data_IF_781016357631
#
_entry.id   IF_781016357631
#
_cell.length_a   1.000
_cell.length_b   1.000
_cell.length_c   1.000
_cell.angle_alpha   90.00
_cell.angle_beta   90.00
_cell.angle_gamma   90.00
#
_symmetry.space_group_name_H-M   'P 1'
#
loop_
_entity.id
_entity.type
_entity.pdbx_description
1 polymer ?
#
# COMPACT_ATOMS: atom_id res chain seq x y z
N UNK A 1 6.96 15.27 3.58
CA UNK A 1 6.67 14.60 3.16
C UNK A 1 6.40 13.04 3.42
N UNK A 2 5.14 11.97 3.05
CA UNK A 2 4.90 11.47 3.74
C UNK A 2 5.59 10.10 2.80
N UNK A 3 6.42 9.00 3.65
CA UNK A 3 7.31 8.26 3.11
C UNK A 3 6.22 7.31 2.58
N UNK A 4 5.90 7.10 0.81
CA UNK A 4 5.91 5.88 0.27
C UNK A 4 6.35 4.74 0.07
N UNK A 5 5.55 3.43 0.90
CA UNK A 5 6.26 2.55 0.92
C UNK A 5 5.88 1.91 -0.72
N UNK A 6 5.18 1.89 -1.23
CA UNK A 6 4.86 1.45 -2.77
C UNK A 6 3.85 2.50 -3.43
N UNK A 7 4.65 2.79 -5.00
CA UNK A 7 3.76 3.40 -5.46
C UNK A 7 2.16 2.65 -6.33
N UNK A 8 1.39 3.70 -6.39
CA UNK A 8 0.05 2.83 -7.13
C UNK A 8 -0.96 4.16 -7.88
N UNK A 9 -1.37 3.83 -8.45
CA UNK A 9 -2.54 4.59 -8.75
C UNK A 9 -3.62 4.49 -7.94
N UNK A 10 -4.29 4.99 -6.79
CA UNK A 10 -5.08 4.23 -5.73
C UNK A 10 -6.77 4.70 -6.84
N UNK A 11 -6.61 4.59 -7.82
CA UNK A 11 -8.21 4.97 -8.52
C UNK A 11 -7.92 3.37 -9.31
N UNK A 12 -6.80 2.92 -9.52
CA UNK A 12 -6.94 1.81 -10.39
C UNK A 12 -7.15 0.48 -9.68
N UNK A 13 -8.56 -0.20 -10.09
CA UNK A 13 -8.40 -1.19 -9.41
C UNK A 13 -8.98 -1.91 -10.62
N UNK A 14 -8.82 -3.79 -10.09
CA UNK A 14 -8.58 -4.66 -11.19
C UNK A 14 -10.12 -5.56 -10.69
N UNK A 15 -9.71 -6.79 -11.78
CA UNK A 15 -11.35 -7.65 -11.36
C UNK A 15 -11.55 -8.21 -9.67
N UNK A 16 -10.62 -7.96 -9.06
CA UNK A 16 -10.71 -8.28 -7.96
C UNK A 16 -11.63 -7.32 -6.64
N UNK A 17 -11.67 -6.06 -7.48
CA UNK A 17 -12.29 -5.18 -6.94
C UNK A 17 -10.88 -4.43 -5.65
N UNK A 18 -9.49 -5.00 -5.46
CA UNK A 18 -8.27 -4.25 -4.89
C UNK A 18 -7.80 -3.78 -6.14
N UNK A 19 -6.99 -2.53 -5.36
CA UNK A 19 -6.26 -1.60 -6.03
C UNK A 19 -4.91 -2.02 -6.38
N UNK A 20 -4.72 -2.02 -7.35
CA UNK A 20 -3.08 -2.99 -7.74
C UNK A 20 -1.85 -2.25 -8.30
N UNK A 21 -0.74 -3.15 -8.09
CA UNK A 21 0.14 -2.19 -8.71
C UNK A 21 1.42 -3.82 -9.03
N UNK A 22 2.72 -3.48 -9.20
CA UNK A 22 3.59 -4.40 -9.54
C UNK A 22 4.55 -4.16 -7.77
N UNK A 23 4.85 -5.08 -7.47
CA UNK A 23 6.27 -5.21 -6.87
C UNK A 23 7.31 -4.27 -6.69
N UNK A 24 8.09 -4.29 -7.71
CA UNK A 24 9.28 -3.56 -8.32
C UNK A 24 8.60 -1.87 -7.88
N UNK A 25 7.71 -1.67 -8.24
CA UNK A 25 7.12 0.03 -7.66
C UNK A 25 7.49 0.00 -5.82
N UNK A 26 7.97 -0.92 -5.54
CA UNK A 26 7.83 -0.61 -3.86
C UNK A 26 9.41 -0.28 -3.91
N UNK A 27 9.10 0.74 -2.96
CA UNK A 27 10.85 1.09 -2.23
C UNK A 27 11.74 0.15 -1.76
N UNK A 28 11.59 -0.32 -1.12
CA UNK A 28 11.53 -1.95 -0.44
C UNK A 28 10.64 -2.80 0.03
N UNK A 29 10.80 -3.72 -1.82
CA UNK A 29 9.72 -5.07 -1.47
C UNK A 29 10.05 -5.47 -0.37
N UNK A 30 10.91 -5.95 0.46
CA UNK A 30 10.38 -7.21 1.68
C UNK A 30 9.46 -6.72 2.69
N UNK A 31 9.28 -4.77 2.63
CA UNK A 31 8.04 -4.65 3.27
C UNK A 31 6.56 -4.96 3.25
N UNK A 32 6.81 -5.50 1.60
CA UNK A 32 5.44 -5.60 1.19
C UNK A 32 4.80 -7.09 1.37
N UNK A 33 4.43 -7.71 2.36
CA UNK A 33 3.79 -8.72 2.32
C UNK A 33 1.92 -8.94 2.85
N UNK A 34 1.55 -10.06 2.90
CA UNK A 34 0.16 -9.99 3.15
C UNK A 34 0.02 -9.62 4.70
N UNK A 35 -1.44 -8.93 4.41
CA UNK A 35 -1.95 -8.32 5.67
C UNK A 35 -1.01 -6.84 6.63
N UNK A 36 0.33 -7.25 5.94
CA UNK A 36 1.06 -5.63 6.20
C UNK A 36 0.01 -4.43 5.85
N UNK A 37 0.08 -3.56 6.50
CA UNK A 37 -0.20 -1.98 6.22
C UNK A 37 1.33 -1.14 6.07
N UNK A 38 0.66 -0.53 4.69
CA UNK A 38 1.71 0.07 3.77
C UNK A 38 1.05 1.50 3.47
N UNK A 39 2.04 2.52 3.35
CA UNK A 39 1.64 4.12 2.82
C UNK A 39 1.62 3.94 1.12
N UNK A 40 0.65 3.53 0.27
CA UNK A 40 0.90 3.57 -1.05
C UNK A 40 -0.08 4.92 -1.44
N UNK A 41 1.11 4.96 -3.25
CA UNK A 41 0.33 6.35 -3.85
C UNK A 41 1.22 6.62 -4.51
N UNK A 42 0.84 8.06 -4.53
CA UNK A 42 1.99 8.85 -5.17
C UNK A 42 2.93 10.11 -4.01
N UNK A 43 3.63 10.78 -4.02
CA UNK A 43 3.97 12.07 -3.11
C UNK A 43 2.73 13.11 -3.46
N UNK A 44 2.03 13.17 -4.36
CA UNK A 44 0.71 13.69 -4.24
C UNK A 44 -0.51 13.66 -3.53
N UNK A 45 -0.82 12.32 -3.76
CA UNK A 45 -1.74 11.31 -3.29
C UNK A 45 -1.66 10.45 -2.57
N UNK A 46 -1.28 9.92 -1.18
CA UNK A 46 -1.11 8.43 -0.61
C UNK A 46 -2.46 8.57 0.07
N UNK A 47 -2.54 6.89 0.51
CA UNK A 47 -3.29 6.33 1.53
C UNK A 47 -2.65 4.66 2.19
N UNK A 48 -3.11 4.73 3.16
CA UNK A 48 -2.86 3.45 4.10
C UNK A 48 -3.32 2.39 3.63
N UNK A 49 -2.81 1.21 2.79
CA UNK A 49 -3.22 0.69 2.39
C UNK A 49 -2.73 -0.66 3.32
N UNK A 50 -4.06 -1.68 3.20
CA UNK A 50 -3.57 -3.39 3.58
C UNK A 50 -3.34 -4.21 2.30
N UNK A 51 -1.82 -4.61 2.56
CA UNK A 51 -1.54 -5.76 1.30
C UNK A 51 -2.65 -6.97 1.44
N UNK A 52 -3.26 -7.23 0.28
CA UNK A 52 -4.11 -8.59 0.42
C UNK A 52 -3.38 -10.01 -0.09
N UNK A 53 -2.65 -9.53 -0.95
CA UNK A 53 -2.04 -10.84 -1.69
C UNK A 53 -0.79 -9.95 -2.55
N UNK A 54 -0.40 -11.33 -2.93
CA UNK A 54 1.01 -10.91 -3.78
C UNK A 54 0.78 -11.91 -4.98
N UNK A 55 0.98 -12.06 -6.21
CA UNK A 55 0.50 -12.56 -7.18
C UNK A 55 1.31 -12.86 -8.41
N UNK A 56 1.91 -14.12 -8.34
CA UNK A 56 3.09 -14.38 -9.94
C UNK A 56 2.19 -14.16 -11.02
N UNK A 57 2.87 -13.26 -12.16
CA UNK A 57 2.29 -12.97 -13.36
C UNK A 57 3.83 -13.62 -14.23
N UNK A 58 3.37 -13.85 -15.62
CA UNK A 58 4.21 -13.43 -16.14
C UNK A 58 5.14 -12.48 -16.95
N UNK A 59 4.09 -11.40 -16.58
CA UNK A 59 5.01 -10.01 -16.64
C UNK A 59 5.64 -9.54 -15.19
N UNK A 60 5.58 -9.66 -14.34
CA UNK A 60 5.98 -9.90 -12.70
C UNK A 60 4.64 -9.85 -11.84
N UNK A 61 5.42 -10.11 -10.08
CA UNK A 61 4.85 -10.07 -8.96
C UNK A 61 3.42 -8.47 -8.98
N UNK A 62 2.24 -9.31 -8.85
CA UNK A 62 0.78 -8.10 -8.55
C UNK A 62 1.00 -7.82 -7.36
N UNK A 63 0.72 -6.96 -6.97
CA UNK A 63 -0.03 -6.85 -5.04
C UNK A 63 -0.98 -5.99 -5.16
N UNK A 64 -1.62 -6.36 -4.60
CA UNK A 64 -3.10 -6.63 -3.96
C UNK A 64 -3.65 -5.97 -3.17
N UNK A 65 -4.37 -4.28 -2.79
CA UNK A 65 -4.15 -3.14 -2.33
C UNK A 65 -5.46 -3.20 -1.68
N UNK A 66 -6.13 -3.26 -0.76
CA UNK A 66 -7.17 -2.59 -0.16
C UNK A 66 -6.93 -1.04 0.64
N UNK A 67 -7.59 0.03 -0.10
CA UNK A 67 -7.42 1.30 0.80
C UNK A 67 -8.30 0.94 2.09
N UNK A 68 -7.58 1.80 3.25
CA UNK A 68 -7.95 1.80 4.57
C UNK A 68 -8.96 3.29 4.52
N UNK A 69 -9.93 2.93 5.38
CA UNK A 69 -10.71 4.56 5.79
C UNK A 69 -9.61 5.09 6.67
N UNK A 70 -9.43 6.81 6.63
CA UNK A 70 -9.28 7.59 7.62
C UNK A 70 -7.62 8.09 6.63
N UNK A 71 -7.06 8.99 7.54
CA UNK A 71 -5.50 9.66 6.99
C UNK A 71 -4.88 9.22 7.34
N UNK A 72 -3.44 9.41 6.71
CA UNK A 72 -2.26 9.00 7.22
C UNK A 72 -1.82 9.35 8.83
N UNK A 73 -2.32 10.49 9.07
CA UNK A 73 -2.20 11.15 10.32
C UNK A 73 -3.12 10.56 11.19
N UNK A 74 -3.89 10.26 10.82
CA UNK A 74 -5.20 9.86 12.24
C UNK A 74 -4.20 8.11 12.49
N UNK A 75 -3.22 7.25 11.85
CA UNK A 75 -3.29 6.35 11.94
C UNK A 75 -1.60 6.42 12.99
N UNK A 76 -0.61 8.14 12.32
CA UNK A 76 0.15 8.17 13.08
C UNK A 76 0.25 8.35 14.48
N UNK A 77 -1.08 9.09 14.50
CA UNK A 77 -1.38 9.68 16.00
C UNK A 77 -1.74 8.03 16.94
N UNK A 78 -2.41 7.44 16.54
CA UNK A 78 -2.70 5.72 16.81
C UNK A 78 -1.23 5.38 17.19
N UNK A 79 -0.13 5.41 16.70
CA UNK A 79 1.05 4.71 16.86
C UNK A 79 1.60 5.10 18.15
N UNK A 80 1.53 6.78 17.93
CA UNK A 80 2.25 7.77 19.21
C UNK A 80 1.55 7.48 20.73
N UNK A 81 0.09 6.82 20.44
CA UNK A 81 -0.37 6.88 21.87
C UNK A 81 0.59 5.21 22.56
N UNK A 82 0.42 4.44 21.53
CA UNK A 82 0.86 2.58 21.71
C UNK A 82 2.33 3.49 22.08
N UNK A 83 3.06 4.05 21.95
CA UNK A 83 4.64 4.02 22.46
C UNK A 83 5.75 3.46 21.29
N UNK A 84 5.13 3.09 20.21
CA UNK A 84 6.13 3.24 19.13
C UNK A 84 7.34 3.63 18.70
#
# INVERSE_FOLDING_TARGET
>A
MTRVDIAADLNSEDETGFVWTFLDEAADPSLIRPRQLVVAGSGSTSAVCEVIDLEERSAGTVVHLRVLPGTIEQYRRLLSRVGA
#
